data_IF_882225026556
#
_entry.id   IF_882225026556
#
_cell.length_a   1.000
_cell.length_b   1.000
_cell.length_c   1.000
_cell.angle_alpha   90.00
_cell.angle_beta   90.00
_cell.angle_gamma   90.00
#
_symmetry.space_group_name_H-M   'P 1'
#
loop_
_entity.id
_entity.type
_entity.pdbx_description
1 polymer ?
#
# COMPACT_ATOMS: atom_id res chain seq x y z
N UNK A 1 14.45 -37.68 -6.66
CA UNK A 1 14.15 -36.00 -6.84
C UNK A 1 13.06 -34.95 -6.33
N UNK A 2 13.38 -34.27 -5.55
CA UNK A 2 12.73 -33.63 -4.81
C UNK A 2 11.83 -32.56 -5.51
N UNK A 3 10.99 -32.61 -6.06
CA UNK A 3 10.04 -31.66 -7.08
C UNK A 3 10.00 -30.37 -5.80
N UNK A 4 10.65 -29.43 -6.30
CA UNK A 4 10.30 -28.22 -5.23
C UNK A 4 10.08 -27.70 -5.95
N UNK A 5 8.31 -27.27 -6.19
CA UNK A 5 7.24 -26.41 -6.51
C UNK A 5 8.04 -24.92 -5.68
N UNK A 6 8.71 -24.25 -6.55
CA UNK A 6 8.84 -22.65 -6.10
C UNK A 6 7.40 -22.46 -6.61
N UNK A 7 6.53 -22.53 -5.24
CA UNK A 7 5.61 -21.33 -5.27
C UNK A 7 5.88 -19.77 -4.49
N UNK A 8 5.59 -19.45 -5.75
CA UNK A 8 6.13 -17.98 -5.66
C UNK A 8 4.94 -17.51 -5.20
N UNK A 9 4.74 -17.24 -3.85
CA UNK A 9 4.07 -16.58 -3.46
C UNK A 9 3.69 -14.80 -3.83
N UNK A 10 2.46 -14.48 -5.04
CA UNK A 10 2.45 -13.56 -5.82
C UNK A 10 2.08 -12.54 -4.40
N UNK A 11 3.02 -11.77 -4.13
CA UNK A 11 2.61 -10.45 -3.69
C UNK A 11 1.19 -9.97 -3.85
N UNK A 12 0.29 -9.60 -2.81
CA UNK A 12 -1.27 -9.29 -2.90
C UNK A 12 -0.96 -7.44 -2.74
N UNK A 13 -1.56 -7.11 -3.21
CA UNK A 13 -2.27 -5.68 -2.60
C UNK A 13 -3.72 -5.58 -2.37
N UNK A 14 -4.26 -5.33 -0.99
CA UNK A 14 -5.37 -4.43 -0.82
C UNK A 14 -5.64 -3.36 -0.51
N UNK A 15 -6.89 -2.81 -0.73
CA UNK A 15 -7.06 -1.52 -0.57
C UNK A 15 -8.32 -1.19 0.39
N UNK A 16 -7.99 -0.42 1.33
CA UNK A 16 -9.49 -0.59 2.19
C UNK A 16 -9.66 1.04 2.43
N UNK A 17 -10.73 1.89 2.46
CA UNK A 17 -11.24 3.21 3.30
C UNK A 17 -11.73 3.53 4.73
N UNK A 18 -11.87 3.83 5.26
CA UNK A 18 -12.54 4.17 6.33
C UNK A 18 -13.87 5.09 6.54
N UNK A 19 -14.92 5.14 7.30
CA UNK A 19 -16.02 5.95 7.26
C UNK A 19 -16.21 6.89 8.24
N UNK A 20 -16.22 8.67 8.47
CA UNK A 20 -16.29 8.91 9.14
C UNK A 20 -17.79 9.48 9.33
N UNK A 21 -18.65 9.52 10.61
CA UNK A 21 -20.00 9.89 10.86
C UNK A 21 -19.42 11.59 10.85
N UNK A 22 -19.86 12.40 10.26
CA UNK A 22 -19.91 13.95 10.26
C UNK A 22 -20.45 14.41 11.20
N UNK A 23 -21.64 13.74 11.63
CA UNK A 23 -22.53 14.60 12.96
C UNK A 23 -21.78 13.80 14.49
N UNK A 24 -20.90 12.49 14.17
CA UNK A 24 -20.28 12.42 15.56
C UNK A 24 -19.01 12.40 15.65
N UNK A 25 -18.39 12.81 14.61
CA UNK A 25 -17.29 11.90 14.21
C UNK A 25 -16.30 10.77 14.14
N UNK A 26 -17.17 10.04 14.91
CA UNK A 26 -17.29 8.36 14.78
C UNK A 26 -16.52 7.26 13.33
N UNK A 27 -15.36 6.88 13.37
CA UNK A 27 -14.87 6.44 12.84
C UNK A 27 -15.05 4.55 12.34
N UNK A 28 -15.13 4.31 11.39
CA UNK A 28 -15.18 2.46 11.16
C UNK A 28 -14.01 2.23 11.32
N UNK A 29 -13.85 0.90 10.96
CA UNK A 29 -12.79 -0.09 10.57
C UNK A 29 -12.50 0.34 9.21
N UNK A 30 -11.79 -0.39 8.44
CA UNK A 30 -10.78 -0.39 7.51
C UNK A 30 -11.83 -1.35 6.86
N UNK A 31 -12.32 -0.85 5.96
CA UNK A 31 -13.76 -1.51 4.32
C UNK A 31 -13.20 -1.20 3.00
N UNK A 32 -14.15 -1.83 2.29
CA UNK A 32 -14.01 -1.65 0.94
C UNK A 32 -14.81 -0.47 0.24
N UNK A 33 -15.48 0.15 0.88
CA UNK A 33 -15.92 0.60 0.52
C UNK A 33 -16.69 2.44 1.83
N UNK A 34 -16.45 3.78 1.97
CA UNK A 34 -17.15 4.81 2.15
C UNK A 34 -17.96 5.41 1.62
N UNK A 35 -18.40 6.54 2.60
CA UNK A 35 -19.34 7.38 1.72
C UNK A 35 -18.58 8.64 2.33
N UNK A 36 -18.58 9.48 1.26
CA UNK A 36 -17.91 10.90 2.22
C UNK A 36 -18.39 11.86 1.29
N UNK A 37 -18.89 13.53 1.79
CA UNK A 37 -19.06 14.67 1.30
C UNK A 37 -17.85 15.19 0.09
N UNK A 38 -18.28 15.95 -0.40
CA UNK A 38 -17.36 16.56 -0.93
C UNK A 38 -16.58 17.86 -0.46
N UNK A 39 -15.09 17.39 -0.78
CA UNK A 39 -14.36 18.03 0.16
C UNK A 39 -13.66 17.48 1.87
N UNK A 40 -14.79 16.01 1.97
CA UNK A 40 -14.00 15.65 2.82
C UNK A 40 -12.96 14.90 2.35
N UNK A 41 -12.13 14.42 3.76
CA UNK A 41 -10.63 14.10 3.66
C UNK A 41 -11.43 12.33 3.58
N UNK A 42 -10.43 11.24 2.84
CA UNK A 42 -11.00 9.82 2.57
C UNK A 42 -9.89 9.12 2.94
N UNK A 43 -9.86 8.89 4.36
CA UNK A 43 -8.75 7.72 4.54
C UNK A 43 -8.71 6.43 4.04
N UNK A 44 -7.73 5.93 3.37
CA UNK A 44 -6.97 4.78 2.32
C UNK A 44 -6.03 4.52 2.84
N UNK A 45 -5.89 3.02 2.32
CA UNK A 45 -4.83 1.93 3.02
C UNK A 45 -4.89 1.22 1.85
N UNK A 46 -3.29 0.57 1.70
CA UNK A 46 -2.76 0.02 0.47
C UNK A 46 -2.27 -0.79 1.68
N UNK A 47 -2.46 -2.32 1.39
CA UNK A 47 -1.43 -3.14 2.83
C UNK A 47 -1.04 -4.46 1.64
N UNK A 48 0.26 -4.35 1.48
CA UNK A 48 1.00 -5.57 0.64
C UNK A 48 1.07 -6.56 1.17
N UNK A 49 0.88 -7.67 0.76
CA UNK A 49 1.88 -9.08 1.67
C UNK A 49 3.22 -8.96 0.95
N UNK A 50 4.28 -9.15 2.00
CA UNK A 50 5.54 -10.01 0.80
C UNK A 50 5.30 -11.43 0.85
N UNK A 51 6.35 -11.66 0.07
CA UNK A 51 6.33 -13.21 -0.39
C UNK A 51 7.34 -13.78 0.48
N UNK A 52 6.91 -14.82 0.68
CA UNK A 52 6.76 -16.17 1.34
C UNK A 52 8.72 -16.76 1.12
N UNK A 53 9.20 -16.62 -0.21
CA UNK A 53 10.31 -16.54 -0.36
C UNK A 53 11.24 -15.62 -0.80
N UNK A 54 10.83 -13.91 0.05
CA UNK A 54 11.56 -13.24 0.41
C UNK A 54 12.92 -13.54 0.70
N UNK A 55 13.39 -14.32 1.46
CA UNK A 55 14.79 -14.53 1.85
C UNK A 55 15.79 -15.22 0.99
N UNK A 56 15.15 -15.69 0.05
CA UNK A 56 16.25 -16.30 -1.15
C UNK A 56 16.51 -15.07 -2.19
N UNK A 57 15.93 -14.03 -2.20
CA UNK A 57 16.25 -12.81 -3.29
C UNK A 57 17.68 -12.09 -2.22
N UNK A 58 18.41 -11.53 -3.10
CA UNK A 58 19.60 -10.47 -2.32
C UNK A 58 19.23 -9.13 -2.19
N UNK A 59 18.54 -8.92 -3.26
CA UNK A 59 17.51 -7.44 -3.07
C UNK A 59 16.23 -7.71 -3.42
N UNK A 60 15.48 -6.70 -2.53
CA UNK A 60 13.85 -6.56 -3.43
C UNK A 60 13.23 -5.42 -3.80
N UNK A 61 13.06 -5.37 -4.92
CA UNK A 61 12.56 -4.02 -5.04
C UNK A 61 11.01 -3.82 -5.08
N UNK A 62 10.12 -3.52 -4.63
CA UNK A 62 9.16 -3.11 -3.92
C UNK A 62 8.39 -1.61 -4.71
N UNK A 63 7.28 -2.16 -5.63
CA UNK A 63 6.39 -0.64 -5.89
C UNK A 63 5.16 -1.10 -6.17
N UNK A 64 4.71 0.07 -5.41
CA UNK A 64 2.81 -0.17 -5.42
C UNK A 64 2.29 0.89 -6.23
N UNK A 65 1.50 0.95 -6.45
CA UNK A 65 1.08 1.67 -8.43
C UNK A 65 -0.24 1.70 -8.33
N UNK A 66 -0.77 2.66 -7.75
CA UNK A 66 -2.11 3.26 -7.54
C UNK A 66 -2.42 4.02 -9.32
N UNK A 67 -3.88 4.15 -9.20
CA UNK A 67 -4.09 5.54 -10.40
C UNK A 67 -5.46 6.05 -9.61
N UNK A 68 -5.21 7.24 -8.73
CA UNK A 68 -6.11 8.06 -8.00
C UNK A 68 -7.62 8.54 -9.24
N UNK A 69 -8.68 7.95 -9.18
CA UNK A 69 -9.61 8.42 -10.32
C UNK A 69 -10.02 10.19 -10.52
N UNK A 70 -10.26 10.66 -11.76
CA UNK A 70 -10.25 11.57 -11.76
C UNK A 70 -10.64 12.59 -10.46
N UNK A 71 -11.88 12.13 -9.81
CA UNK A 71 -12.39 12.78 -9.05
C UNK A 71 -11.59 12.16 -7.47
N UNK A 72 -10.42 12.21 -7.96
CA UNK A 72 -9.02 12.59 -6.52
C UNK A 72 -8.13 13.41 -6.99
N UNK A 73 -7.69 13.83 -5.77
CA UNK A 73 -6.27 14.95 -5.58
C UNK A 73 -5.59 13.87 -4.46
N UNK A 74 -4.60 14.17 -4.74
CA UNK A 74 -3.43 13.62 -3.24
C UNK A 74 -3.01 15.24 -2.46
N UNK A 75 -3.29 14.63 -1.38
CA UNK A 75 -3.06 15.55 -0.31
C UNK A 75 -1.27 15.65 0.01
N UNK A 76 -0.56 14.56 -0.16
CA UNK A 76 0.83 14.50 -0.48
C UNK A 76 1.50 14.20 1.25
N UNK A 77 0.93 13.75 1.84
CA UNK A 77 1.06 13.24 3.14
C UNK A 77 0.66 11.88 3.41
N UNK A 78 1.08 10.93 2.41
CA UNK A 78 1.49 9.48 2.41
C UNK A 78 2.24 9.19 3.34
N UNK A 79 2.02 7.95 4.23
CA UNK A 79 2.81 7.48 5.22
C UNK A 79 3.01 6.01 5.01
N UNK A 80 4.31 5.65 5.13
CA UNK A 80 4.71 4.13 4.60
C UNK A 80 5.35 3.46 5.97
N UNK A 81 4.27 2.54 6.47
CA UNK A 81 5.00 1.77 7.94
C UNK A 81 5.67 0.24 7.72
N UNK A 82 6.19 -0.28 8.26
CA UNK A 82 6.63 -1.27 8.16
C UNK A 82 5.43 -2.45 9.28
N UNK A 83 4.79 -2.54 9.36
CA UNK A 83 4.06 -3.82 10.06
C UNK A 83 4.59 -5.34 10.25
N UNK A 84 5.19 -5.57 11.83
CA UNK A 84 5.23 -6.70 12.25
C UNK A 84 4.79 -6.90 13.45
N UNK A 85 3.50 -8.09 13.55
CA UNK A 85 2.31 -8.17 14.45
C UNK A 85 1.52 -6.73 14.78
N UNK A 86 1.94 -5.82 16.02
CA UNK A 86 1.22 -4.69 16.38
C UNK A 86 2.49 -3.68 15.78
N UNK A 87 3.61 -4.31 16.00
CA UNK A 87 4.52 -3.17 15.77
C UNK A 87 4.65 -2.47 14.50
N UNK A 88 4.78 -1.44 14.77
CA UNK A 88 4.45 -0.47 13.29
C UNK A 88 6.05 0.35 13.38
N UNK A 89 6.49 0.89 12.04
CA UNK A 89 7.80 2.20 12.11
C UNK A 89 7.65 2.79 11.00
N UNK A 90 7.78 3.46 11.23
CA UNK A 90 7.79 4.61 9.92
C UNK A 90 8.68 4.82 9.50
N UNK A 91 9.01 4.31 7.86
CA UNK A 91 9.32 3.58 6.97
C UNK A 91 9.35 5.15 5.86
N UNK A 92 8.54 5.81 5.74
CA UNK A 92 7.85 6.87 4.75
C UNK A 92 8.99 7.19 3.96
N UNK A 93 10.36 7.98 4.53
CA UNK A 93 11.69 8.49 4.43
C UNK A 93 12.46 7.61 3.03
N UNK A 94 12.20 6.04 2.95
CA UNK A 94 12.92 5.18 2.59
C UNK A 94 12.08 4.94 1.42
N UNK A 95 10.77 5.59 0.84
CA UNK A 95 10.44 5.19 -0.27
C UNK A 95 10.49 6.54 -0.90
N UNK A 96 10.10 6.32 -2.44
CA UNK A 96 10.05 7.29 -2.84
C UNK A 96 8.60 7.33 -3.73
N UNK A 97 7.85 8.43 -3.48
CA UNK A 97 6.38 8.76 -3.66
C UNK A 97 6.31 9.54 -4.72
N UNK A 98 5.28 9.09 -5.64
CA UNK A 98 5.11 10.11 -7.14
C UNK A 98 4.56 11.06 -6.04
N UNK A 99 4.35 12.65 -6.92
CA UNK A 99 3.90 13.59 -6.83
C UNK A 99 2.18 13.57 -7.00
N UNK A 100 2.07 12.48 -7.44
CA UNK A 100 0.12 12.39 -7.52
C UNK A 100 0.27 11.16 -6.86
N UNK A 101 0.84 10.95 -6.22
CA UNK A 101 0.80 9.10 -5.53
C UNK A 101 0.61 8.14 -5.94
N UNK A 102 0.84 8.14 -7.73
CA UNK A 102 0.31 7.15 -8.76
C UNK A 102 1.61 6.15 -8.38
N UNK A 103 2.67 6.28 -7.52
CA UNK A 103 3.48 5.04 -7.43
C UNK A 103 4.58 5.40 -6.04
N UNK A 104 4.29 4.18 -5.19
CA UNK A 104 5.05 4.48 -4.04
C UNK A 104 6.54 3.16 -4.05
N UNK A 105 7.72 3.56 -4.26
CA UNK A 105 8.72 2.40 -4.87
C UNK A 105 9.86 2.66 -3.55
N UNK A 106 10.38 1.52 -3.71
CA UNK A 106 11.74 1.01 -2.62
C UNK A 106 12.88 0.26 -3.46
N UNK A 107 13.66 0.39 -3.74
CA UNK A 107 14.87 -0.35 -4.82
C UNK A 107 15.38 -1.30 -3.82
N UNK A 108 15.59 -1.55 -2.82
CA UNK A 108 15.88 -2.49 -1.65
C UNK A 108 15.25 -2.45 -0.64
N UNK A 109 13.90 -2.89 -0.29
CA UNK A 109 13.50 -2.90 0.75
C UNK A 109 13.81 -4.08 1.88
N UNK A 110 15.00 -5.25 1.04
CA UNK A 110 15.77 -5.90 2.55
C UNK A 110 16.91 -4.83 3.13
N UNK A 111 16.81 -3.46 3.10
CA UNK A 111 18.31 -2.64 3.22
C UNK A 111 16.97 -2.06 4.78
N UNK A 112 16.08 -2.12 5.08
CA UNK A 112 15.39 -2.06 5.92
C UNK A 112 15.15 -3.18 6.88
N UNK A 113 15.59 -2.36 8.23
CA UNK A 113 15.75 -3.13 9.37
C UNK A 113 14.29 -3.75 10.09
N UNK A 114 14.53 -5.33 10.21
CA UNK A 114 12.97 -6.47 10.35
C UNK A 114 12.02 -6.38 9.42
N UNK A 115 12.65 -6.22 8.15
CA UNK A 115 11.87 -7.03 7.16
C UNK A 115 11.75 -8.59 7.14
N UNK A 116 10.84 -9.28 7.23
CA UNK A 116 10.71 -10.56 6.61
C UNK A 116 9.40 -10.97 6.79
N UNK A 117 8.91 -12.32 5.50
CA UNK A 117 8.15 -12.62 4.54
C UNK A 117 6.85 -12.31 5.70
N UNK A 118 6.66 -12.43 6.96
CA UNK A 118 5.48 -11.88 7.28
C UNK A 118 5.15 -10.61 7.98
N UNK A 119 5.84 -9.69 7.13
CA UNK A 119 5.40 -7.89 7.37
C UNK A 119 5.03 -7.82 6.49
N UNK A 120 3.71 -6.61 6.86
CA UNK A 120 2.52 -5.85 5.90
C UNK A 120 3.39 -4.62 5.88
N UNK A 121 3.99 -3.87 4.49
CA UNK A 121 3.40 -2.68 4.12
C UNK A 121 2.79 -2.14 4.20
N UNK A 122 2.40 -1.08 5.01
CA UNK A 122 1.41 -0.30 5.41
C UNK A 122 1.49 0.98 4.78
N UNK A 123 0.80 1.56 3.93
CA UNK A 123 0.77 2.84 3.25
C UNK A 123 -0.89 3.43 3.80
N UNK A 124 -0.53 4.97 4.17
CA UNK A 124 -1.61 5.64 4.69
C UNK A 124 -1.36 6.27 3.75
N UNK A 125 -2.32 6.61 3.34
CA UNK A 125 -2.47 8.20 2.05
C UNK A 125 -3.77 9.24 2.50
N UNK A 126 -3.24 10.64 2.56
CA UNK A 126 -4.11 11.84 2.19
C UNK A 126 -4.53 12.30 1.36
N UNK A 127 -5.72 13.25 1.01
CA UNK A 127 -7.04 13.30 -0.28
C UNK A 127 -6.67 14.40 -0.58
N UNK A 128 -8.15 14.38 -1.58
CA UNK A 128 -8.89 15.79 -1.98
C UNK A 128 -10.03 15.25 -3.44
N UNK A 129 -10.95 15.53 -4.16
CA UNK A 129 -12.03 14.87 -4.16
C UNK A 129 -12.21 15.51 -6.17
N UNK A 130 -12.69 15.06 -6.85
CA UNK A 130 -13.88 15.56 -7.35
C UNK A 130 -15.14 14.39 -8.49
N UNK A 131 -16.36 13.52 -8.10
CA UNK A 131 -17.37 13.28 -8.63
C UNK A 131 -17.53 11.19 -8.57
N UNK A 132 -18.88 11.11 -8.40
CA UNK A 132 -19.70 9.76 -7.69
C UNK A 132 -19.34 8.58 -8.87
N UNK A 133 -18.88 7.24 -8.05
CA UNK A 133 -18.91 5.98 -8.33
C UNK A 133 -17.63 5.36 -8.94
N UNK A 134 -16.90 5.28 -7.45
CA UNK A 134 -15.64 5.09 -7.78
C UNK A 134 -15.53 2.94 -8.10
N UNK A 135 -15.72 2.34 -9.01
CA UNK A 135 -15.59 1.19 -9.25
C UNK A 135 -13.81 1.22 -9.52
N UNK A 136 -13.31 1.14 -8.19
CA UNK A 136 -11.75 1.23 -8.11
C UNK A 136 -10.75 0.46 -8.94
N UNK A 137 -10.38 0.60 -9.81
CA UNK A 137 -9.54 -1.08 -10.49
C UNK A 137 -8.05 -0.61 -10.44
N UNK A 138 -7.68 -1.59 -9.60
CA UNK A 138 -6.50 -1.36 -9.01
C UNK A 138 -5.12 -2.35 -10.19
N UNK A 139 -4.69 -1.61 -10.96
CA UNK A 139 -3.85 -2.44 -12.03
C UNK A 139 -2.24 -2.55 -10.74
N UNK A 140 -2.04 -3.53 -9.83
CA UNK A 140 -1.07 -3.56 -9.14
C UNK A 140 0.09 -4.54 -10.61
N UNK A 141 0.80 -3.90 -10.36
CA UNK A 141 2.29 -4.42 -11.49
C UNK A 141 3.08 -4.09 -10.49
N UNK A 142 3.16 -5.37 -9.93
CA UNK A 142 5.31 -5.79 -9.04
C UNK A 142 6.03 -6.21 -10.09
N UNK A 143 7.03 -5.18 -10.30
CA UNK A 143 8.10 -5.32 -11.31
C UNK A 143 9.08 -5.73 -10.28
N UNK A 144 9.40 -7.42 -10.64
CA UNK A 144 11.25 -7.77 -10.19
C UNK A 144 12.25 -7.45 -11.20
N UNK A 145 12.87 -6.76 -10.06
CA UNK A 145 14.51 -7.08 -11.07
C UNK A 145 15.29 -8.13 -10.17
N UNK A 146 15.63 -9.48 -10.95
CA UNK A 146 16.73 -9.85 -10.41
C UNK A 146 18.11 -9.30 -11.21
N UNK A 147 18.57 -9.14 -10.18
CA UNK A 147 19.68 -8.93 -10.20
C UNK A 147 21.15 -10.61 -9.43
N UNK A 148 21.05 -11.40 -10.08
CA UNK A 148 21.58 -12.88 -10.15
C UNK A 148 24.18 -12.00 -9.74
#
# INVERSE_FOLDING_TARGET
MKFVESRTSVPTVEKNLKDINDTTGETTGWQDSADYDINDSVPFQLTATLPDNLASYDEYYLELSDTLSTGLTYNKDAKVYLVNGTEKTDITSSFTIAADSSSFKINNLKSLNGVTSQVKPLMVAPFLVIFILIVLLLVVNVYRRLRH
#
